data_IF_112552318515
#
_entry.id   IF_112552318515
#
_cell.length_a   1.000
_cell.length_b   1.000
_cell.length_c   1.000
_cell.angle_alpha   90.00
_cell.angle_beta   90.00
_cell.angle_gamma   90.00
#
_symmetry.space_group_name_H-M   'P 1'
#
loop_
_entity.id
_entity.type
_entity.pdbx_description
1 polymer ?
#
# COMPACT_ATOMS: atom_id res chain seq x y z
N UNK A 1 -62.32 -16.60 44.87
CA UNK A 1 -62.09 -15.61 44.31
C UNK A 1 -61.67 -15.45 42.75
N UNK A 2 -63.05 -16.10 42.10
CA UNK A 2 -63.08 -14.89 40.55
C UNK A 2 -62.37 -14.23 39.65
N UNK A 3 -62.70 -14.56 38.56
CA UNK A 3 -62.03 -13.92 37.42
C UNK A 3 -60.45 -14.12 36.68
N UNK A 4 -60.38 -14.29 35.38
CA UNK A 4 -61.14 -14.24 34.15
C UNK A 4 -60.15 -14.87 33.02
N UNK A 5 -60.67 -15.40 31.96
CA UNK A 5 -59.62 -15.59 30.93
C UNK A 5 -60.11 -14.09 30.39
N UNK A 6 -58.42 -13.89 29.27
CA UNK A 6 -58.50 -13.61 27.64
C UNK A 6 -57.31 -13.46 27.07
N UNK A 7 -57.09 -13.64 26.09
CA UNK A 7 -56.41 -14.00 24.63
C UNK A 7 -55.31 -12.56 24.97
N UNK A 8 -54.47 -12.86 23.47
CA UNK A 8 -53.95 -11.54 22.69
C UNK A 8 -52.28 -11.76 23.54
N UNK A 9 -51.04 -11.70 22.51
CA UNK A 9 -50.85 -11.70 20.71
C UNK A 9 -49.77 -11.93 20.79
N UNK A 10 -49.52 -12.68 19.16
CA UNK A 10 -48.22 -12.78 19.38
C UNK A 10 -47.14 -11.45 19.11
N UNK A 11 -46.40 -10.97 19.73
CA UNK A 11 -45.17 -10.16 19.07
C UNK A 11 -43.93 -11.42 18.50
N UNK A 12 -43.89 -11.31 17.47
CA UNK A 12 -42.50 -11.73 16.90
C UNK A 12 -42.00 -9.90 16.71
N UNK A 13 -40.71 -10.41 17.21
CA UNK A 13 -39.21 -10.24 16.38
C UNK A 13 -37.98 -10.13 17.06
N UNK A 14 -37.25 -10.92 16.72
CA UNK A 14 -35.52 -10.86 16.97
C UNK A 14 -35.84 -9.26 17.04
N UNK A 15 -35.35 -8.79 18.11
CA UNK A 15 -34.61 -7.27 18.10
C UNK A 15 -33.05 -8.00 18.03
N UNK A 16 -32.51 -7.97 16.57
CA UNK A 16 -31.17 -7.71 16.29
C UNK A 16 -30.71 -6.57 17.30
N UNK A 17 -29.51 -6.94 18.06
CA UNK A 17 -29.30 -6.71 19.24
C UNK A 17 -28.22 -5.85 18.59
N UNK A 18 -28.49 -4.09 18.43
CA UNK A 18 -27.76 -2.98 18.51
C UNK A 18 -26.46 -3.01 19.09
N UNK A 19 -25.03 -3.69 18.99
CA UNK A 19 -24.13 -3.93 19.77
C UNK A 19 -23.53 -2.52 18.85
N UNK A 20 -23.72 -1.20 19.79
CA UNK A 20 -23.04 -0.19 19.40
C UNK A 20 -21.54 -0.35 18.90
N UNK A 21 -21.47 0.20 17.62
CA UNK A 21 -20.05 -0.20 16.74
C UNK A 21 -19.22 0.81 17.41
N UNK A 22 -18.84 0.84 18.43
CA UNK A 22 -17.57 1.16 19.17
C UNK A 22 -16.86 0.39 19.12
N UNK A 23 -15.41 0.66 18.01
CA UNK A 23 -14.40 0.31 17.66
C UNK A 23 -14.39 -0.68 16.77
N UNK A 24 -14.55 -0.17 15.91
CA UNK A 24 -13.60 -0.85 14.50
C UNK A 24 -12.54 0.14 14.84
N UNK A 25 -11.51 -0.54 15.65
CA UNK A 25 -9.91 0.53 15.07
C UNK A 25 -9.73 0.38 13.81
N UNK A 26 -9.75 0.93 12.73
CA UNK A 26 -9.13 0.60 11.83
C UNK A 26 -7.66 -0.01 11.35
N UNK A 27 -7.59 -1.34 12.17
CA UNK A 27 -6.62 -1.90 11.47
C UNK A 27 -6.98 -2.40 10.20
N UNK A 28 -6.89 -1.96 8.80
CA UNK A 28 -7.60 -2.32 7.55
C UNK A 28 -7.54 -1.91 6.24
N UNK A 29 -6.07 -1.07 5.85
CA UNK A 29 -5.55 -0.99 4.85
C UNK A 29 -4.39 -0.87 4.76
N UNK A 30 -3.98 -1.90 4.00
CA UNK A 30 -2.46 -1.72 3.83
C UNK A 30 -2.04 -0.59 2.97
N UNK A 31 -0.82 -0.31 3.04
CA UNK A 31 -0.26 1.38 2.62
C UNK A 31 0.06 0.31 0.71
N UNK A 32 -0.28 1.57 -0.11
CA UNK A 32 -0.20 0.76 -1.30
C UNK A 32 0.83 1.94 -2.01
N UNK A 33 1.30 1.60 -3.27
CA UNK A 33 1.44 2.19 -4.50
C UNK A 33 0.57 2.84 -5.55
N UNK A 34 0.10 4.06 -5.34
CA UNK A 34 -0.98 5.08 -6.62
C UNK A 34 -0.82 4.78 -7.40
N UNK A 35 0.32 5.56 -7.91
CA UNK A 35 0.84 5.72 -9.45
C UNK A 35 2.33 5.53 -9.36
N UNK A 36 3.06 5.50 -10.46
CA UNK A 36 4.47 5.31 -10.70
C UNK A 36 4.50 6.11 -12.24
N UNK A 37 5.82 7.14 -12.45
CA UNK A 37 6.17 7.48 -13.70
C UNK A 37 8.14 7.05 -13.40
N UNK A 38 7.95 7.18 -14.46
CA UNK A 38 7.35 6.68 -15.80
C UNK A 38 5.87 5.18 -15.50
N UNK A 39 5.03 5.97 -16.64
CA UNK A 39 4.30 4.59 -16.38
C UNK A 39 4.46 3.10 -16.89
N UNK A 40 3.86 2.63 -16.66
CA UNK A 40 4.19 1.06 -17.04
C UNK A 40 4.11 0.77 -18.28
N UNK A 41 4.82 -0.14 -19.21
CA UNK A 41 4.87 0.10 -20.68
C UNK A 41 5.36 1.26 -21.21
N UNK A 42 6.11 2.24 -20.59
CA UNK A 42 6.94 3.20 -21.51
C UNK A 42 7.47 3.06 -22.23
N UNK A 43 8.05 3.40 -23.89
CA UNK A 43 8.93 3.45 -24.09
C UNK A 43 9.67 4.72 -24.51
N UNK A 44 11.12 4.92 -24.60
CA UNK A 44 11.34 6.15 -24.94
C UNK A 44 11.85 7.24 -23.89
N UNK A 45 12.08 6.25 -23.08
CA UNK A 45 12.61 6.55 -21.24
C UNK A 45 14.01 6.91 -21.57
N UNK A 46 14.33 8.22 -20.96
CA UNK A 46 15.60 8.71 -20.90
C UNK A 46 16.15 7.52 -20.20
N UNK A 47 18.09 7.33 -20.02
CA UNK A 47 19.03 6.28 -19.39
C UNK A 47 18.92 7.13 -18.40
N UNK A 48 19.04 8.15 -18.03
CA UNK A 48 19.22 8.71 -16.73
C UNK A 48 17.80 9.13 -15.59
N UNK A 49 17.08 8.19 -16.07
CA UNK A 49 15.28 8.40 -15.81
C UNK A 49 15.70 8.26 -14.51
N UNK A 50 14.80 8.91 -13.11
CA UNK A 50 14.33 8.30 -11.78
C UNK A 50 13.19 7.91 -12.08
N UNK A 51 12.62 6.45 -10.95
CA UNK A 51 11.36 6.31 -11.05
C UNK A 51 10.69 7.24 -9.59
N UNK A 52 9.48 7.75 -10.15
CA UNK A 52 8.77 8.60 -8.80
C UNK A 52 7.44 7.52 -8.97
N UNK A 53 7.52 7.41 -7.47
CA UNK A 53 5.82 6.60 -7.17
C UNK A 53 5.35 7.70 -5.91
N UNK A 54 3.58 7.65 -6.45
CA UNK A 54 3.40 8.53 -5.42
C UNK A 54 2.22 7.56 -4.40
N UNK A 55 2.67 7.69 -3.19
CA UNK A 55 2.09 5.90 -1.85
C UNK A 55 0.45 7.20 -1.23
N UNK A 56 -0.03 5.36 -0.65
CA UNK A 56 -1.46 5.57 0.19
C UNK A 56 -0.88 4.86 1.06
N UNK A 57 -0.42 6.26 2.22
CA UNK A 57 -0.54 5.49 3.87
C UNK A 57 -1.50 6.01 4.68
N UNK A 58 -2.85 4.87 4.90
CA UNK A 58 -3.88 5.40 5.58
C UNK A 58 -3.34 5.10 6.95
N UNK A 59 -2.46 4.82 7.58
CA UNK A 59 -2.04 4.45 9.03
C UNK A 59 -0.85 5.77 9.60
N UNK A 60 -1.06 6.62 8.61
CA UNK A 60 0.27 7.66 9.00
C UNK A 60 1.43 8.04 7.32
N UNK A 61 2.41 7.27 8.00
CA UNK A 61 3.90 7.69 7.13
C UNK A 61 4.45 6.60 6.80
N UNK A 62 5.87 6.74 5.45
CA UNK A 62 6.62 5.04 5.76
C UNK A 62 7.43 5.31 6.76
N UNK A 63 7.52 4.32 7.10
CA UNK A 63 8.98 3.93 8.14
C UNK A 63 10.01 4.24 7.28
N UNK A 64 11.00 4.89 7.59
CA UNK A 64 12.21 4.93 6.89
C UNK A 64 13.44 4.56 6.64
N UNK A 65 13.35 3.39 7.96
CA UNK A 65 14.39 3.01 8.47
C UNK A 65 13.44 1.21 7.58
N UNK A 66 12.43 1.16 6.59
CA UNK A 66 12.74 0.17 6.12
C UNK A 66 12.78 0.22 4.58
N UNK A 67 12.96 1.17 4.53
CA UNK A 67 13.23 1.52 3.18
C UNK A 67 14.94 1.49 2.77
N UNK A 68 14.91 0.71 1.90
CA UNK A 68 16.27 -0.12 1.08
C UNK A 68 15.86 -0.74 -0.02
N UNK A 69 16.99 -1.30 -0.82
CA UNK A 69 17.14 -2.17 -1.49
C UNK A 69 16.35 -3.95 -1.85
N UNK A 70 16.40 -3.98 -0.55
CA UNK A 70 14.67 -5.35 -0.61
C UNK A 70 13.38 -4.81 -0.51
N UNK A 71 12.99 -3.84 -0.02
CA UNK A 71 12.04 -3.56 0.29
C UNK A 71 11.66 -2.07 -1.62
N UNK A 72 12.47 -1.56 -2.08
CA UNK A 72 11.95 -1.10 -3.01
C UNK A 72 13.54 -1.28 -3.82
N UNK A 73 13.39 -2.01 -5.23
CA UNK A 73 14.28 -1.79 -6.43
C UNK A 73 13.74 -1.67 -7.66
N UNK A 74 14.73 -1.59 -8.33
CA UNK A 74 14.42 -1.38 -10.20
C UNK A 74 15.45 -2.71 -10.32
N UNK A 75 15.09 -3.53 -11.43
CA UNK A 75 15.43 -4.92 -12.18
C UNK A 75 15.64 -4.70 -13.44
N UNK A 76 16.77 -5.01 -13.99
CA UNK A 76 16.45 -5.52 -15.19
C UNK A 76 15.75 -6.64 -15.95
N UNK A 77 14.65 -6.75 -16.42
CA UNK A 77 13.52 -7.66 -16.50
C UNK A 77 14.14 -9.11 -17.67
N UNK A 78 15.42 -8.94 -18.38
CA UNK A 78 16.09 -10.15 -18.99
C UNK A 78 16.92 -10.61 -18.64
N UNK A 79 17.68 -9.98 -17.37
CA UNK A 79 18.91 -10.89 -16.55
C UNK A 79 18.30 -11.13 -15.27
N UNK A 80 17.47 -10.42 -14.63
CA UNK A 80 16.96 -10.28 -13.35
C UNK A 80 18.04 -9.39 -12.05
N UNK A 81 19.30 -8.85 -12.98
CA UNK A 81 19.84 -8.16 -12.09
C UNK A 81 19.58 -6.79 -11.53
N UNK A 82 19.58 -6.85 -10.43
CA UNK A 82 19.16 -5.81 -9.53
C UNK A 82 19.90 -4.24 -10.10
N UNK A 83 19.87 -3.36 -10.29
CA UNK A 83 19.98 -2.09 -10.66
C UNK A 83 19.99 -1.40 -9.12
N UNK A 84 21.58 -0.85 -9.18
CA UNK A 84 22.12 -0.30 -8.01
C UNK A 84 21.60 1.30 -7.78
N UNK A 85 20.49 1.66 -6.69
CA UNK A 85 19.70 2.90 -6.74
C UNK A 85 19.74 3.29 -5.43
N UNK A 86 19.58 4.83 -5.72
CA UNK A 86 19.23 5.31 -4.50
C UNK A 86 17.70 5.92 -3.85
N UNK A 87 17.37 5.30 -3.12
CA UNK A 87 15.92 5.41 -2.48
C UNK A 87 15.69 6.59 -1.58
N UNK A 88 14.48 7.79 -2.02
CA UNK A 88 14.05 8.08 -0.83
C UNK A 88 12.45 8.27 -1.09
N UNK A 89 12.37 8.34 0.14
CA UNK A 89 11.39 9.11 0.54
C UNK A 89 10.46 10.03 1.20
N UNK A 90 9.90 11.07 0.59
CA UNK A 90 9.27 12.59 1.11
C UNK A 90 7.69 11.84 2.12
N UNK A 91 7.82 11.92 3.26
CA UNK A 91 6.65 11.81 4.40
C UNK A 91 5.44 12.38 4.38
N UNK A 92 6.01 13.80 3.56
CA UNK A 92 5.22 14.92 3.56
C UNK A 92 4.36 14.95 2.70
N UNK A 93 4.84 14.53 1.48
CA UNK A 93 4.11 14.74 -0.37
C UNK A 93 3.49 12.81 -0.54
N UNK A 94 3.94 12.31 0.66
CA UNK A 94 3.47 10.70 0.10
C UNK A 94 4.66 10.11 -1.11
N UNK A 95 5.55 10.54 -1.35
CA UNK A 95 6.17 10.15 -2.63
C UNK A 95 7.08 9.21 -2.48
N UNK A 96 7.40 8.33 -3.45
CA UNK A 96 8.87 7.72 -3.08
C UNK A 96 9.45 7.45 -4.47
N UNK A 97 11.12 8.06 -4.45
CA UNK A 97 12.03 8.23 -5.22
C UNK A 97 13.13 7.24 -5.73
N UNK A 98 13.07 6.39 -6.51
CA UNK A 98 14.19 5.73 -6.75
C UNK A 98 14.98 5.85 -8.00
N UNK A 99 16.35 6.18 -7.64
CA UNK A 99 17.10 7.42 -8.48
C UNK A 99 18.63 6.09 -8.98
N UNK A 100 18.73 5.33 -10.18
CA UNK A 100 19.62 4.67 -10.55
C UNK A 100 21.37 5.93 -10.33
N UNK A 101 22.21 4.57 -10.04
CA UNK A 101 23.89 5.31 -9.51
C UNK A 101 24.17 5.55 -10.75
N UNK A 102 23.60 4.96 -11.99
CA UNK A 102 24.64 4.90 -13.15
C UNK A 102 23.30 5.18 -14.20
N UNK A 103 23.69 5.47 -15.44
CA UNK A 103 22.69 5.41 -16.57
C UNK A 103 22.31 4.33 -16.95
N UNK A 104 21.02 3.69 -17.13
CA UNK A 104 20.19 2.71 -17.58
C UNK A 104 20.88 2.49 -18.91
N UNK A 105 20.80 0.97 -19.33
CA UNK A 105 21.14 0.58 -20.40
C UNK A 105 20.29 0.70 -21.89
N UNK A 106 20.47 1.20 -22.72
CA UNK A 106 19.46 1.10 -23.91
C UNK A 106 18.65 0.19 -24.54
N UNK A 107 17.66 0.32 -24.77
CA UNK A 107 16.55 -0.60 -25.55
C UNK A 107 16.47 -1.88 -24.42
N UNK A 108 16.59 -1.69 -23.25
CA UNK A 108 16.44 -2.80 -22.15
C UNK A 108 15.13 -2.14 -20.91
N UNK A 109 14.43 -3.57 -20.49
CA UNK A 109 13.35 -3.37 -19.68
C UNK A 109 13.68 -3.62 -18.50
N UNK A 110 12.78 -2.21 -17.78
CA UNK A 110 13.54 -2.67 -16.04
C UNK A 110 12.33 -2.68 -15.70
N UNK A 111 11.88 -3.30 -14.17
CA UNK A 111 11.03 -3.65 -13.61
C UNK A 111 11.31 -3.00 -12.16
N UNK A 112 10.18 -1.92 -12.08
CA UNK A 112 9.75 -1.29 -10.39
C UNK A 112 9.62 -2.34 -9.67
N UNK A 113 9.68 -2.57 -8.23
CA UNK A 113 9.08 -3.55 -7.65
C UNK A 113 9.13 -2.61 -6.13
N UNK A 114 8.05 -2.84 -5.28
CA UNK A 114 7.44 -2.07 -3.89
C UNK A 114 7.25 -3.78 -3.24
N UNK A 115 7.94 -4.55 -2.21
CA UNK A 115 7.90 -5.79 -1.62
C UNK A 115 6.97 -5.23 -0.17
N UNK A 116 6.64 -5.87 0.45
CA UNK A 116 5.56 -6.16 1.67
C UNK A 116 7.31 -5.75 2.93
N UNK A 117 8.15 -5.82 2.40
CA UNK A 117 9.24 -5.29 3.93
C UNK A 117 9.45 -3.97 3.80
N UNK A 118 8.53 -3.27 3.05
CA UNK A 118 7.93 -1.76 3.29
C UNK A 118 7.24 -2.02 3.85
N UNK A 119 7.46 -0.90 4.90
CA UNK A 119 6.65 -0.53 6.00
C UNK A 119 5.98 0.62 6.39
N UNK A 120 4.98 0.92 7.48
CA UNK A 120 4.41 2.15 7.69
C UNK A 120 5.14 2.48 9.06
N UNK A 121 4.97 3.36 10.01
CA UNK A 121 5.11 3.70 11.27
C UNK A 121 4.62 2.48 12.18
N UNK A 122 3.02 2.16 11.91
CA UNK A 122 2.84 1.16 12.80
C UNK A 122 3.20 -0.44 12.38
N UNK A 123 4.12 -0.40 11.40
CA UNK A 123 4.70 -2.00 11.05
C UNK A 123 3.46 -2.56 10.37
N UNK A 124 2.18 -1.73 9.36
CA UNK A 124 1.68 -2.71 8.66
C UNK A 124 2.82 -2.39 7.20
N UNK A 125 2.60 -4.13 6.33
CA UNK A 125 3.55 -4.20 5.28
C UNK A 125 2.30 -3.31 4.04
N UNK A 126 3.34 -2.86 3.23
CA UNK A 126 2.93 -2.71 2.08
C UNK A 126 2.37 -3.50 1.25
N UNK A 127 1.29 -3.53 0.23
CA UNK A 127 0.88 -4.19 -1.02
C UNK A 127 2.12 -4.27 -1.99
N UNK A 128 1.91 -5.36 -2.27
CA UNK A 128 3.25 -5.78 -3.51
C UNK A 128 2.99 -5.01 -5.18
N UNK A 129 3.85 -4.10 -5.31
CA UNK A 129 3.62 -3.67 -6.86
C UNK A 129 4.90 -3.60 -7.91
#
# INVERSE_FOLDING_TARGET
MKRLSIFFLVLGLTGCELLPSFMNPNFGDAPTVTSVTPDSSKSDVSIGAQVNAVLDVPNGKVNLTTVNEQSVRLSNVATGAVVESNVAVDNEALTLTLDPVDDLDFSTEYRFTVTSALEDEIGEAFEEY
#
